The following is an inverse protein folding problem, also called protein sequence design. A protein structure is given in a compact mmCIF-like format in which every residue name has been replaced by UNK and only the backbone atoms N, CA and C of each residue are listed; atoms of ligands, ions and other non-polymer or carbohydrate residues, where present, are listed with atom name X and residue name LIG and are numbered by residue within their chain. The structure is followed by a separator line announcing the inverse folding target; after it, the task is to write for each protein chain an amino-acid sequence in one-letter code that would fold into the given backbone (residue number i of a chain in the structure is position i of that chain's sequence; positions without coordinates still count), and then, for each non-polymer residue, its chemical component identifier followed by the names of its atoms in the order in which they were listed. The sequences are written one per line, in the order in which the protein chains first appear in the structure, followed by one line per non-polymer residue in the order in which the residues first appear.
data_IF_597680007053
#
_entry.id   IF_597680007053
#
_cell.length_a   1.000
_cell.length_b   1.000
_cell.length_c   1.000
_cell.angle_alpha   90.00
_cell.angle_beta   90.00
_cell.angle_gamma   90.00
#
_symmetry.space_group_name_H-M   'P 1'
#
loop_
_entity.id
_entity.type
_entity.pdbx_description
1 polymer ?
#
# COMPACT_ATOMS: atom_id res chain seq x y z
N UNK A 1 -3.09 -11.28 -6.74
CA UNK A 1 -4.44 -11.12 -5.69
C UNK A 1 -4.58 -9.37 -5.24
N UNK A 2 -3.69 -8.64 -5.59
CA UNK A 2 -3.98 -7.12 -5.73
C UNK A 2 -4.82 -7.34 -7.35
N UNK A 3 -3.63 -7.46 -8.09
CA UNK A 3 -4.39 -7.26 -9.55
C UNK A 3 -5.37 -8.13 -10.11
N UNK A 4 -6.35 -8.91 -9.10
CA UNK A 4 -7.44 -9.95 -9.56
C UNK A 4 -8.50 -9.18 -9.75
N UNK A 5 -9.49 -9.15 -10.90
CA UNK A 5 -10.64 -8.48 -10.93
C UNK A 5 -11.70 -7.75 -9.70
N UNK A 6 -11.73 -9.37 -9.30
CA UNK A 6 -12.55 -10.00 -8.36
C UNK A 6 -12.30 -8.87 -6.75
N UNK A 7 -11.19 -9.22 -6.57
CA UNK A 7 -10.41 -8.22 -5.60
C UNK A 7 -10.49 -6.42 -5.74
N UNK A 8 -10.54 -6.53 -7.44
CA UNK A 8 -10.49 -5.05 -6.89
C UNK A 8 -11.81 -4.65 -7.03
N UNK A 9 -12.73 -5.21 -7.67
CA UNK A 9 -14.48 -5.12 -7.13
C UNK A 9 -14.63 -5.15 -5.56
N UNK A 10 -14.06 -6.20 -5.16
CA UNK A 10 -14.58 -6.18 -3.76
C UNK A 10 -14.30 -4.96 -3.21
N UNK A 11 -12.34 -4.62 -3.00
CA UNK A 11 -12.12 -3.35 -2.60
C UNK A 11 -12.67 -2.30 -2.80
N UNK A 12 -13.47 -1.52 -4.01
CA UNK A 12 -14.06 -0.74 -4.50
C UNK A 12 -15.70 -1.23 -4.00
N UNK A 13 -16.15 -1.87 -3.57
CA UNK A 13 -17.35 -2.22 -3.27
C UNK A 13 -17.19 -1.29 -1.34
N UNK A 14 -16.24 -1.29 -0.57
CA UNK A 14 -15.72 -1.26 0.63
C UNK A 14 -15.03 0.03 0.97
N UNK A 15 -14.84 0.96 -0.29
CA UNK A 15 -14.15 1.81 -0.42
C UNK A 15 -14.57 2.96 0.57
N UNK A 16 -15.70 3.25 0.41
CA UNK A 16 -16.66 4.42 1.46
C UNK A 16 -17.27 3.52 2.69
N UNK A 17 -17.23 2.44 2.98
CA UNK A 17 -17.51 1.82 4.52
C UNK A 17 -16.68 2.47 5.13
N UNK A 18 -17.30 3.31 6.35
CA UNK A 18 -16.40 3.53 7.56
C UNK A 18 -16.05 2.54 8.59
N UNK A 19 -17.51 1.35 8.34
CA UNK A 19 -17.61 0.47 9.24
C UNK A 19 -16.72 -0.70 9.22
N UNK A 20 -16.00 -0.80 8.46
CA UNK A 20 -14.81 -1.72 8.31
C UNK A 20 -13.55 -1.65 7.94
N UNK A 21 -12.52 -2.20 8.31
CA UNK A 21 -11.17 -1.89 8.35
C UNK A 21 -10.91 -2.61 7.38
N UNK A 22 -10.24 -2.28 6.27
CA UNK A 22 -9.99 -2.93 5.02
C UNK A 22 -8.64 -3.94 5.24
N UNK A 23 -8.14 -3.26 6.39
CA UNK A 23 -6.82 -4.61 7.36
C UNK A 23 -7.32 -5.79 7.71
N UNK A 24 -8.48 -5.74 7.97
CA UNK A 24 -9.20 -7.43 8.30
C UNK A 24 -9.42 -7.71 6.91
N UNK A 25 -9.99 -7.20 5.63
CA UNK A 25 -10.70 -7.60 4.78
C UNK A 25 -8.94 -8.39 4.12
N UNK A 26 -8.03 -7.77 3.90
CA UNK A 26 -7.13 -7.86 3.29
C UNK A 26 -6.04 -9.62 4.02
N UNK A 27 -6.36 -9.28 5.47
CA UNK A 27 -5.78 -10.29 6.44
C UNK A 27 -6.60 -11.71 5.90
N UNK A 28 -8.02 -11.30 5.79
CA UNK A 28 -9.30 -12.43 5.31
C UNK A 28 -8.68 -13.14 3.80
N UNK A 29 -8.59 -12.11 2.67
CA UNK A 29 -8.35 -12.49 1.64
C UNK A 29 -6.83 -13.46 1.72
N UNK A 30 -5.63 -12.93 2.61
CA UNK A 30 -4.44 -13.63 2.52
C UNK A 30 -4.30 -14.87 2.97
N UNK A 31 -5.75 -14.75 4.19
CA UNK A 31 -5.89 -16.58 4.96
C UNK A 31 -6.60 -17.35 3.84
N UNK A 32 -7.35 -17.06 3.19
CA UNK A 32 -8.20 -17.83 2.44
C UNK A 32 -7.48 -18.15 0.88
N UNK A 33 -6.28 -17.09 0.89
CA UNK A 33 -5.25 -17.64 -0.04
C UNK A 33 -4.74 -18.72 0.35
N UNK A 34 -3.85 -18.45 1.23
CA UNK A 34 -3.46 -19.83 2.36
C UNK A 34 -4.17 -20.96 2.37
N UNK A 35 -5.40 -20.94 2.73
CA UNK A 35 -6.35 -21.95 3.08
C UNK A 35 -6.73 -22.73 2.26
N UNK A 36 -6.85 -21.91 0.73
CA UNK A 36 -7.25 -22.55 -0.42
C UNK A 36 -5.77 -23.38 -1.06
N UNK A 37 -4.23 -22.72 -0.82
CA UNK A 37 -3.06 -23.45 -1.09
C UNK A 37 -3.15 -25.28 -0.50
N UNK A 38 -3.29 -24.54 0.80
CA UNK A 38 -2.76 -25.87 1.73
C UNK A 38 -3.85 -26.71 2.01
N UNK A 39 -4.66 -26.04 1.91
CA UNK A 39 -6.11 -27.16 1.61
C UNK A 39 -7.15 -27.07 2.86
N UNK A 40 -8.39 -27.62 2.77
CA UNK A 40 -9.42 -27.28 3.81
C UNK A 40 -9.34 -27.70 5.36
N UNK A 41 -8.25 -28.82 5.36
CA UNK A 41 -7.91 -29.06 6.87
C UNK A 41 -6.80 -28.56 7.27
N UNK A 42 -6.28 -27.76 6.74
CA UNK A 42 -5.27 -26.82 7.20
C UNK A 42 -5.56 -26.62 8.69
N UNK A 43 -4.59 -26.67 9.56
CA UNK A 43 -4.79 -26.46 11.19
C UNK A 43 -4.31 -24.69 11.05
N UNK A 44 -4.59 -24.10 12.35
CA UNK A 44 -4.58 -22.44 12.40
C UNK A 44 -2.76 -22.09 12.35
N UNK A 45 -2.21 -22.93 12.97
CA UNK A 45 -0.62 -22.94 12.66
C UNK A 45 0.23 -22.94 11.59
N UNK A 46 -0.31 -24.04 10.42
CA UNK A 46 0.40 -23.91 9.58
C UNK A 46 -0.73 -22.61 8.65
N UNK A 47 -1.61 -22.14 9.05
CA UNK A 47 -2.39 -20.98 7.63
C UNK A 47 -1.30 -19.42 8.63
N UNK A 48 -0.94 -19.59 9.69
CA UNK A 48 -0.44 -18.55 10.74
C UNK A 48 1.42 -18.68 9.83
N UNK A 49 1.70 -19.72 9.43
CA UNK A 49 3.38 -19.74 8.91
C UNK A 49 2.89 -20.02 7.47
N UNK A 50 2.06 -20.25 7.02
CA UNK A 50 1.89 -19.99 5.05
C UNK A 50 1.84 -18.44 5.01
N UNK A 51 0.95 -17.59 6.10
CA UNK A 51 1.03 -16.19 5.77
C UNK A 51 2.60 -15.32 6.24
N UNK A 52 2.90 -15.71 7.40
CA UNK A 52 4.47 -15.54 7.08
C UNK A 52 5.43 -15.75 6.07
N UNK A 53 5.34 -16.57 5.11
CA UNK A 53 5.97 -16.83 4.62
C UNK A 53 5.92 -16.12 3.31
N UNK A 54 4.26 -15.62 3.06
CA UNK A 54 3.66 -15.09 2.19
C UNK A 54 4.40 -13.57 2.33
N UNK A 55 4.34 -13.14 3.61
CA UNK A 55 4.90 -11.75 3.77
C UNK A 55 6.22 -11.60 3.63
N UNK A 56 6.79 -12.51 3.98
CA UNK A 56 8.41 -12.58 3.78
C UNK A 56 9.03 -13.07 2.60
N UNK A 57 8.42 -13.56 1.67
CA UNK A 57 8.58 -14.03 0.80
C UNK A 57 9.82 -13.07 -0.32
N UNK A 58 9.16 -11.63 -0.55
CA UNK A 58 10.43 -10.78 -0.74
C UNK A 58 11.74 -10.66 -0.14
N UNK A 59 12.31 -11.09 0.89
CA UNK A 59 13.26 -10.96 1.72
C UNK A 59 13.71 -12.49 1.53
N UNK A 60 13.16 -13.23 1.47
CA UNK A 60 13.49 -14.60 1.96
C UNK A 60 14.04 -15.37 0.39
N UNK A 61 13.26 -14.90 -0.98
CA UNK A 61 13.68 -15.04 -2.39
C UNK A 61 14.25 -14.25 -2.99
N UNK A 62 15.52 -13.70 -2.71
CA UNK A 62 15.96 -12.88 -3.03
C UNK A 62 16.44 -12.47 -4.85
N UNK A 63 16.81 -14.05 -5.18
CA UNK A 63 16.85 -14.00 -6.46
C UNK A 63 15.72 -14.78 -7.77
N UNK A 64 14.76 -14.19 -6.74
CA UNK A 64 13.48 -14.69 -7.59
C UNK A 64 12.85 -13.60 -8.01
N UNK A 65 12.47 -13.19 -9.28
CA UNK A 65 12.12 -11.54 -10.20
C UNK A 65 10.21 -12.00 -9.50
N UNK A 66 9.87 -12.86 -9.44
CA UNK A 66 8.58 -12.71 -9.09
C UNK A 66 8.22 -12.93 -7.67
N UNK A 67 9.09 -13.07 -7.01
CA UNK A 67 8.72 -12.25 -5.33
C UNK A 67 9.26 -11.30 -5.02
N UNK A 68 10.12 -10.51 -5.31
CA UNK A 68 10.38 -9.08 -5.60
C UNK A 68 9.60 -8.03 -6.57
N UNK A 69 8.71 -8.73 -7.34
CA UNK A 69 8.11 -8.26 -8.21
C UNK A 69 6.32 -8.31 -7.49
N UNK A 70 6.08 -9.34 -6.28
CA UNK A 70 4.86 -9.23 -5.72
C UNK A 70 4.52 -8.05 -4.81
N UNK A 71 3.59 -7.63 -5.20
CA UNK A 71 2.78 -6.42 -4.52
C UNK A 71 1.40 -6.98 -3.31
N UNK A 72 2.35 -7.20 -2.15
CA UNK A 72 1.57 -7.31 -1.19
C UNK A 72 1.02 -6.12 -0.56
N UNK A 73 -0.01 -5.88 0.08
CA UNK A 73 -0.70 -5.28 1.18
C UNK A 73 0.02 -5.40 2.42
N UNK A 74 0.99 -4.74 2.65
CA UNK A 74 1.59 -4.21 3.76
C UNK A 74 1.14 -3.04 4.64
N UNK A 75 0.76 -3.82 6.22
CA UNK A 75 0.15 -2.91 6.95
C UNK A 75 0.63 -1.61 6.92
N UNK A 76 1.82 -1.41 6.80
CA UNK A 76 2.36 -0.07 6.77
C UNK A 76 2.46 0.82 5.31
N UNK A 77 2.29 0.57 4.68
CA UNK A 77 2.33 0.89 3.13
C UNK A 77 0.29 1.50 2.83
N UNK A 78 0.22 2.46 3.67
CA UNK A 78 -1.25 3.12 3.15
C UNK A 78 -0.91 4.82 3.34
N UNK A 79 -1.00 5.05 2.03
CA UNK A 79 -1.73 6.45 1.87
C UNK A 79 -2.44 6.49 2.54
N UNK A 80 -2.97 7.62 3.14
CA UNK A 80 -3.96 8.09 4.25
C UNK A 80 -4.34 9.25 3.57
N UNK A 81 -6.19 9.56 3.37
CA UNK A 81 -6.28 10.61 3.34
C UNK A 81 -5.83 11.58 3.99
N UNK A 82 -5.46 12.62 3.48
CA UNK A 82 -4.44 14.15 4.12
C UNK A 82 -5.56 15.03 4.74
N UNK A 83 -4.92 15.43 5.52
CA UNK A 83 -6.10 16.98 5.86
C UNK A 83 -6.25 17.93 5.23
N UNK A 84 -5.68 18.16 4.07
CA UNK A 84 -5.80 18.89 3.16
C UNK A 84 -7.16 19.29 2.61
N UNK A 85 -7.82 19.85 2.47
CA UNK A 85 -9.25 20.00 1.53
C UNK A 85 -8.91 21.19 0.44
N UNK A 86 -9.96 21.19 -0.65
CA UNK A 86 -9.77 22.25 -1.93
C UNK A 86 -10.13 23.23 -1.26
N UNK A 87 -9.07 24.45 -1.52
CA UNK A 87 -9.41 25.73 -1.07
C UNK A 87 -8.52 26.34 0.27
N UNK A 88 -8.00 24.94 0.46
CA UNK A 88 -6.55 25.21 1.69
C UNK A 88 -5.57 26.01 1.58
N UNK A 89 -4.77 26.64 2.09
CA UNK A 89 -3.88 27.42 1.53
C UNK A 89 -2.62 25.98 2.12
N UNK A 90 -1.89 25.85 1.12
CA UNK A 90 -0.76 24.71 1.01
C UNK A 90 0.62 25.07 2.01
N UNK A 91 0.78 24.03 2.99
CA UNK A 91 1.85 24.38 3.96
C UNK A 91 3.07 24.61 3.51
N UNK A 92 3.83 25.78 3.71
CA UNK A 92 5.34 25.57 3.00
C UNK A 92 5.93 24.39 4.07
N UNK A 93 6.82 23.55 3.25
CA UNK A 93 7.20 22.53 4.23
C UNK A 93 8.89 22.56 2.97
N UNK A 94 9.80 21.96 4.28
CA UNK A 94 11.34 21.78 3.72
C UNK A 94 11.49 20.27 3.11
N UNK A 95 12.07 20.11 1.84
CA UNK A 95 11.83 19.02 1.08
C UNK A 95 13.43 18.82 0.70
N UNK A 96 13.74 17.75 0.30
CA UNK A 96 15.39 17.50 0.15
C UNK A 96 15.09 16.73 -1.38
N UNK A 97 15.92 18.12 -2.21
CA UNK A 97 15.90 17.91 -3.75
C UNK A 97 16.61 16.45 -3.66
N UNK A 98 16.93 16.46 -5.41
CA UNK A 98 17.61 14.85 -5.81
C UNK A 98 18.99 15.51 -5.77
N UNK A 99 19.49 16.80 -5.61
CA UNK A 99 20.86 17.28 -5.20
C UNK A 99 21.14 17.07 -3.76
N UNK A 100 20.73 16.92 -3.24
CA UNK A 100 20.93 16.87 -1.44
C UNK A 100 20.67 18.01 -0.92
N UNK A 101 19.93 18.77 -1.54
CA UNK A 101 19.91 20.71 -0.61
C UNK A 101 18.53 20.37 -0.18
N UNK A 102 18.35 21.74 0.70
CA UNK A 102 17.35 21.26 1.27
C UNK A 102 16.54 22.70 0.83
N UNK A 103 15.01 22.81 0.16
CA UNK A 103 14.47 23.72 -0.54
C UNK A 103 12.64 23.94 -0.38
N UNK A 104 12.44 24.87 -0.38
CA UNK A 104 10.89 24.94 0.24
C UNK A 104 9.71 24.42 -1.04
N UNK A 105 8.92 23.71 -0.44
CA UNK A 105 7.66 23.64 -1.54
C UNK A 105 7.00 24.77 -2.32
N UNK A 106 7.24 25.86 -1.43
CA UNK A 106 6.11 26.93 -2.13
C UNK A 106 7.59 27.59 -3.34
N UNK A 107 9.00 27.26 -3.14
CA UNK A 107 9.83 27.59 -3.93
C UNK A 107 9.53 27.13 -5.83
N UNK A 108 9.08 25.79 -5.23
CA UNK A 108 8.18 25.46 -6.85
C UNK A 108 7.11 25.91 -7.47
N UNK A 109 6.66 26.94 -6.56
CA UNK A 109 5.12 27.77 -7.24
C UNK A 109 4.98 28.66 -8.32
N UNK A 110 5.11 28.71 -8.89
CA UNK A 110 4.74 29.92 -10.03
C UNK A 110 3.38 30.38 -10.40
N UNK A 111 2.95 31.66 -10.53
CA UNK A 111 1.97 32.32 -10.71
C UNK A 111 0.78 31.94 -11.71
N UNK A 112 1.54 31.78 -12.86
CA UNK A 112 0.77 30.91 -14.29
C UNK A 112 1.16 29.62 -14.42
N UNK A 113 1.34 28.60 -13.38
CA UNK A 113 1.35 27.71 -13.50
C UNK A 113 1.18 26.60 -12.32
N UNK A 114 -0.44 25.67 -12.19
CA UNK A 114 -0.85 24.48 -11.42
C UNK A 114 0.39 23.72 -10.93
N UNK A 115 1.29 23.63 -9.40
CA UNK A 115 2.11 23.03 -9.33
C UNK A 115 1.04 21.48 -8.77
N UNK A 116 1.46 20.95 -9.46
CA UNK A 116 0.70 18.76 -9.14
C UNK A 116 1.99 18.24 -8.16
N UNK A 117 1.90 17.83 -7.00
CA UNK A 117 2.58 17.39 -6.32
C UNK A 117 1.81 15.67 -6.13
N UNK A 118 3.13 14.58 -6.81
CA UNK A 118 2.95 13.07 -6.78
C UNK A 118 4.12 12.96 -5.66
N UNK A 119 3.57 11.90 -4.67
CA UNK A 119 4.19 11.50 -3.49
C UNK A 119 3.89 9.96 -3.44
N UNK A 120 5.11 9.16 -3.38
CA UNK A 120 5.29 8.15 -2.82
C UNK A 120 6.15 7.83 -1.76
N UNK A 121 6.20 6.50 -1.18
CA UNK A 121 7.16 5.85 -0.62
C UNK A 121 8.20 5.29 -1.65
N UNK A 122 9.41 5.11 -1.37
CA UNK A 122 10.44 4.31 -2.05
C UNK A 122 11.25 3.63 -1.33
N UNK A 123 10.84 2.49 -1.61
CA UNK A 123 11.72 1.03 -0.50
C UNK A 123 12.33 0.28 -1.59
#
# INVERSE_FOLDING_TARGET
MRLSQETQQLLSSIEDRKDIDWMDIIADLQTNLIKNAIGKDATEDEIQYGLRILRSAHQLYLNDSEFHNLSLYVRHNRAKQGNLHVGDLAVDIQLLNMNGEFVSLLSYFHFNRPLLIIAGSYT
#
